data_IF_485809587812
#
_entry.id   IF_485809587812
#
_cell.length_a   1.000
_cell.length_b   1.000
_cell.length_c   1.000
_cell.angle_alpha   90.00
_cell.angle_beta   90.00
_cell.angle_gamma   90.00
#
_symmetry.space_group_name_H-M   'P 1'
#
loop_
_entity.id
_entity.type
_entity.pdbx_description
1 polymer ?
#
# COMPACT_ATOMS: atom_id res chain seq x y z
N UNK A 1 28.71 28.67 23.51
CA UNK A 1 27.90 28.99 24.56
C UNK A 1 27.76 27.34 24.93
N UNK A 2 27.72 27.08 26.15
CA UNK A 2 27.68 25.97 26.21
C UNK A 2 26.33 25.68 27.09
N UNK A 3 25.25 24.99 26.00
CA UNK A 3 24.24 24.65 26.59
C UNK A 3 23.63 23.70 27.37
N UNK A 4 24.04 23.16 28.30
CA UNK A 4 24.28 22.50 29.52
C UNK A 4 25.24 22.78 30.61
N UNK A 5 24.76 23.44 31.69
CA UNK A 5 25.75 22.91 32.77
C UNK A 5 25.19 21.96 33.69
N UNK A 6 26.88 21.01 34.03
CA UNK A 6 26.67 19.83 35.02
C UNK A 6 26.72 20.75 36.40
N UNK A 7 25.68 20.81 37.94
CA UNK A 7 26.20 21.28 38.98
C UNK A 7 27.18 20.15 39.27
N UNK A 8 27.84 20.44 40.74
CA UNK A 8 28.69 19.35 41.52
C UNK A 8 27.76 18.49 41.86
N UNK A 9 26.75 18.26 41.80
CA UNK A 9 25.19 17.29 42.53
C UNK A 9 24.60 16.62 41.41
N UNK A 10 25.50 16.41 40.15
CA UNK A 10 24.63 15.72 39.02
C UNK A 10 23.73 16.45 38.37
N UNK A 11 22.89 17.34 38.78
CA UNK A 11 21.83 17.75 37.90
C UNK A 11 22.37 18.86 36.99
N UNK A 12 22.03 18.63 35.85
CA UNK A 12 21.89 19.33 34.37
C UNK A 12 20.64 20.73 33.85
N UNK A 13 21.43 22.01 33.86
CA UNK A 13 20.36 22.40 33.84
C UNK A 13 20.54 23.12 31.98
N UNK A 14 19.04 23.57 31.47
CA UNK A 14 18.92 23.72 30.63
C UNK A 14 19.09 25.47 30.33
N UNK A 15 19.26 26.24 29.21
CA UNK A 15 19.11 27.39 29.30
C UNK A 15 18.27 27.51 28.24
N UNK A 16 16.86 27.92 28.56
CA UNK A 16 15.69 28.08 27.24
C UNK A 16 15.45 30.07 27.23
N UNK A 17 16.12 30.31 26.05
CA UNK A 17 15.36 31.72 25.56
C UNK A 17 14.26 31.64 25.32
N UNK A 18 13.27 32.24 25.74
CA UNK A 18 12.23 32.43 25.52
C UNK A 18 11.61 33.45 24.38
N UNK A 19 10.76 32.91 23.34
CA UNK A 19 10.50 33.85 22.19
C UNK A 19 10.09 34.97 22.09
N UNK A 20 10.27 36.11 21.01
CA UNK A 20 9.86 37.10 20.99
C UNK A 20 8.65 37.52 21.27
N UNK A 21 8.26 38.51 22.28
CA UNK A 21 6.86 38.71 22.44
C UNK A 21 6.19 37.77 23.95
N UNK A 22 6.78 36.85 24.55
CA UNK A 22 6.45 35.93 25.42
C UNK A 22 6.39 37.33 26.75
N UNK A 23 5.19 37.29 26.93
CA UNK A 23 4.99 37.91 28.40
C UNK A 23 5.18 36.85 29.45
N UNK A 24 5.10 37.59 30.75
CA UNK A 24 6.09 36.94 32.11
C UNK A 24 4.82 36.15 32.91
N UNK A 25 4.24 35.12 32.06
CA UNK A 25 3.94 34.18 32.80
C UNK A 25 4.50 33.02 32.74
N UNK A 26 4.35 32.21 34.08
CA UNK A 26 5.54 31.03 33.92
C UNK A 26 5.31 30.09 32.55
N UNK A 27 5.77 30.00 31.69
CA UNK A 27 5.33 29.22 30.58
C UNK A 27 6.58 27.92 30.96
N UNK A 28 5.64 26.61 31.37
CA UNK A 28 6.10 25.75 31.82
C UNK A 28 6.36 24.79 30.40
N UNK A 29 8.24 24.48 30.30
CA UNK A 29 8.65 23.70 29.29
C UNK A 29 8.04 22.74 29.50
N UNK A 30 7.52 21.55 28.68
CA UNK A 30 7.91 20.24 28.80
C UNK A 30 8.73 19.74 28.41
N UNK A 31 9.94 18.92 28.75
CA UNK A 31 10.95 18.52 27.85
C UNK A 31 10.33 17.43 26.90
N UNK A 32 10.73 17.26 25.93
CA UNK A 32 10.13 15.63 25.11
C UNK A 32 11.24 14.52 25.61
N UNK A 33 10.86 14.07 26.96
CA UNK A 33 11.67 12.82 27.24
C UNK A 33 10.60 11.60 26.73
N UNK A 34 11.51 10.96 26.04
CA UNK A 34 10.90 9.53 26.11
C UNK A 34 10.49 8.51 26.76
N UNK A 35 9.25 7.82 27.25
CA UNK A 35 9.28 6.51 28.21
C UNK A 35 8.95 6.13 27.36
N UNK A 36 9.57 4.48 27.98
CA UNK A 36 9.22 3.22 27.36
C UNK A 36 9.02 2.34 28.84
N UNK A 37 7.60 1.75 28.89
CA UNK A 37 7.00 1.26 30.13
C UNK A 37 6.80 -0.38 29.74
N UNK A 38 7.31 -1.23 30.49
CA UNK A 38 6.84 -2.46 29.85
C UNK A 38 6.23 -3.28 31.70
N UNK A 39 5.24 -3.00 31.08
CA UNK A 39 4.49 -3.91 32.76
C UNK A 39 4.62 -5.50 32.10
N UNK A 40 4.42 -6.18 33.11
CA UNK A 40 4.50 -7.82 32.85
C UNK A 40 2.98 -7.65 32.96
N UNK A 41 2.35 -8.81 32.21
CA UNK A 41 1.02 -9.07 31.47
C UNK A 41 -0.11 -9.67 32.82
N UNK A 42 -0.74 -8.79 32.33
CA UNK A 42 -2.18 -8.99 33.38
C UNK A 42 -3.33 -8.86 32.08
N UNK A 43 -4.30 -9.32 32.54
CA UNK A 43 -5.87 -9.43 31.87
C UNK A 43 -6.12 -8.10 31.76
N UNK A 44 -5.76 -7.21 32.73
CA UNK A 44 -6.15 -5.55 32.62
C UNK A 44 -4.86 -5.02 32.88
N UNK A 45 -4.28 -4.13 32.12
CA UNK A 45 -3.56 -3.22 32.30
C UNK A 45 -4.00 -1.60 32.29
N UNK A 46 -3.22 -1.00 33.29
CA UNK A 46 -3.84 0.15 33.85
C UNK A 46 -2.02 1.00 33.67
N UNK A 47 -2.33 1.78 32.76
CA UNK A 47 -0.95 2.89 32.08
C UNK A 47 -1.13 3.77 32.50
N UNK A 48 -0.01 4.38 32.70
CA UNK A 48 -0.19 6.16 33.37
C UNK A 48 0.77 6.78 31.94
N UNK A 49 0.05 7.28 30.72
CA UNK A 49 1.19 8.27 30.14
C UNK A 49 1.15 9.84 30.67
N UNK A 50 2.68 10.07 30.99
CA UNK A 50 3.01 10.87 31.20
C UNK A 50 3.82 12.22 30.60
N UNK A 51 4.32 11.05 29.04
CA UNK A 51 5.24 11.91 28.43
C UNK A 51 4.78 12.39 26.94
N UNK A 52 5.14 13.00 26.47
CA UNK A 52 4.83 13.08 24.48
C UNK A 52 4.78 12.46 24.14
N UNK A 53 6.04 11.48 24.19
CA UNK A 53 6.35 10.45 23.43
C UNK A 53 6.50 8.76 24.56
N UNK A 54 5.12 8.08 24.02
CA UNK A 54 5.74 6.95 25.14
C UNK A 54 5.76 5.55 24.54
N UNK A 55 6.10 4.65 24.87
CA UNK A 55 6.29 3.36 23.73
C UNK A 55 5.74 2.63 24.71
N UNK A 56 5.10 1.47 24.80
CA UNK A 56 4.02 0.67 25.86
C UNK A 56 4.60 -0.91 25.28
N UNK A 57 5.03 -1.49 25.95
CA UNK A 57 5.52 -2.69 25.40
C UNK A 57 5.47 -3.72 26.26
N UNK A 58 4.03 -4.21 26.84
CA UNK A 58 3.84 -5.21 27.99
C UNK A 58 4.29 -6.57 27.69
N UNK A 59 4.60 -7.22 28.28
CA UNK A 59 5.43 -8.63 28.82
C UNK A 59 4.21 -9.30 27.46
N UNK A 60 4.79 -10.28 27.10
CA UNK A 60 4.37 -11.32 26.26
C UNK A 60 2.42 -12.06 26.69
N UNK A 61 2.01 -11.57 25.69
CA UNK A 61 0.51 -11.76 26.15
C UNK A 61 0.18 -13.66 26.34
N UNK A 62 -0.45 -13.97 27.38
CA UNK A 62 -0.50 -14.89 27.89
C UNK A 62 -2.14 -15.38 27.83
N UNK A 63 -2.78 -14.34 27.26
CA UNK A 63 -4.49 -14.55 27.48
C UNK A 63 -4.91 -13.03 26.89
N UNK A 64 -6.02 -12.90 26.45
CA UNK A 64 -6.77 -11.81 26.05
C UNK A 64 -6.58 -10.57 27.29
N UNK A 65 -5.93 -9.35 26.54
CA UNK A 65 -5.49 -8.43 27.87
C UNK A 65 -6.86 -7.10 27.05
N UNK A 66 -6.85 -6.17 28.17
CA UNK A 66 -7.67 -5.04 28.05
C UNK A 66 -6.44 -3.83 28.51
N UNK A 67 -6.16 -2.94 27.87
CA UNK A 67 -5.08 -1.54 28.29
C UNK A 67 -5.95 -0.55 28.39
N UNK A 68 -6.10 -0.03 29.59
CA UNK A 68 -6.66 1.10 30.10
C UNK A 68 -5.35 2.15 30.11
N UNK A 69 -5.77 3.32 29.49
CA UNK A 69 -4.83 4.58 29.89
C UNK A 69 -5.38 5.73 30.76
N UNK A 70 -4.66 5.72 31.82
CA UNK A 70 -4.71 7.11 32.47
C UNK A 70 -3.23 8.69 32.51
N UNK A 71 -3.86 8.92 31.16
CA UNK A 71 -3.60 10.54 30.63
C UNK A 71 -3.19 11.63 31.54
N UNK A 72 -2.06 12.23 31.78
CA UNK A 72 -1.60 12.76 32.50
C UNK A 72 -2.21 14.16 32.11
N UNK A 73 -2.07 15.37 33.01
CA UNK A 73 -2.88 16.41 32.10
C UNK A 73 -1.88 17.45 31.86
N UNK A 74 -0.69 17.41 31.82
CA UNK A 74 0.50 17.57 30.89
C UNK A 74 0.90 17.37 29.79
N UNK A 75 0.18 16.11 29.32
CA UNK A 75 0.24 15.51 27.90
C UNK A 75 -0.70 16.68 26.60
N UNK A 76 -0.22 17.23 26.03
CA UNK A 76 -0.84 17.90 24.75
C UNK A 76 -0.99 16.91 24.16
N UNK A 77 -2.02 17.89 23.23
CA UNK A 77 -2.59 17.20 21.82
C UNK A 77 -1.32 17.29 20.91
N UNK A 78 -1.11 16.01 20.24
CA UNK A 78 0.26 15.77 19.50
C UNK A 78 0.74 14.75 19.56
N UNK A 79 0.91 14.36 21.37
CA UNK A 79 1.51 13.38 21.79
C UNK A 79 1.39 11.87 21.04
N UNK A 80 2.31 11.35 21.20
CA UNK A 80 2.34 9.51 20.45
C UNK A 80 2.71 9.01 21.37
N UNK A 81 1.93 7.72 21.13
CA UNK A 81 2.04 6.47 21.64
C UNK A 81 2.48 5.17 20.99
N UNK A 82 3.13 4.69 20.78
CA UNK A 82 3.35 3.10 20.55
C UNK A 82 3.47 2.35 21.13
N UNK A 83 2.46 1.19 20.72
CA UNK A 83 2.38 -0.16 21.45
C UNK A 83 2.70 -0.79 20.76
N UNK A 84 3.96 -1.60 21.36
CA UNK A 84 4.15 -3.03 20.99
C UNK A 84 3.33 -4.23 22.24
N UNK A 85 2.74 -5.17 21.30
CA UNK A 85 1.72 -6.53 21.40
C UNK A 85 2.49 -7.50 20.70
N UNK A 86 2.86 -8.73 21.69
CA UNK A 86 3.50 -10.18 21.19
C UNK A 86 2.69 -11.11 21.95
N UNK A 87 2.13 -11.76 20.76
CA UNK A 87 1.49 -13.08 21.64
C UNK A 87 2.14 -14.28 21.76
N UNK A 88 1.48 -15.03 22.63
CA UNK A 88 2.55 -16.36 22.43
C UNK A 88 1.99 -17.44 21.52
N UNK A 89 2.05 -19.00 21.92
CA UNK A 89 1.37 -19.90 20.93
C UNK A 89 -0.03 -19.84 20.63
N UNK A 90 -0.95 -18.80 20.81
CA UNK A 90 -2.26 -18.71 20.63
C UNK A 90 -2.09 -17.23 20.35
N UNK A 91 -3.44 -17.34 19.49
CA UNK A 91 -4.05 -15.83 18.93
C UNK A 91 -4.59 -15.13 20.05
N UNK A 92 -4.43 -13.96 20.21
CA UNK A 92 -4.67 -12.97 21.46
C UNK A 92 -5.35 -12.18 21.08
N UNK A 93 -6.43 -11.37 21.67
CA UNK A 93 -7.10 -10.27 21.45
C UNK A 93 -6.94 -9.54 22.47
N UNK A 94 -7.13 -7.85 22.10
CA UNK A 94 -6.67 -6.91 23.15
C UNK A 94 -7.13 -5.74 23.14
N UNK A 95 -8.59 -5.45 23.90
CA UNK A 95 -9.44 -5.06 23.90
C UNK A 95 -8.77 -3.01 24.44
N UNK A 96 -8.94 -1.75 23.39
CA UNK A 96 -8.62 -0.85 23.69
C UNK A 96 -9.84 -0.22 25.22
N UNK A 97 -9.26 -0.37 25.86
CA UNK A 97 -9.99 0.50 27.07
C UNK A 97 -9.97 2.38 27.37
N UNK A 98 -10.34 2.60 28.28
CA UNK A 98 -10.10 3.92 28.69
C UNK A 98 -8.82 5.05 27.91
N UNK A 99 -9.27 6.31 28.21
CA UNK A 99 -8.06 6.89 26.90
C UNK A 99 -7.44 6.71 25.64
N UNK A 100 -8.03 5.43 25.05
CA UNK A 100 -8.16 5.32 24.09
C UNK A 100 -9.56 5.87 22.94
N UNK A 101 -9.65 5.64 21.58
CA UNK A 101 -11.02 6.50 21.04
C UNK A 101 -11.87 5.37 21.78
N UNK A 102 -13.07 5.59 21.96
CA UNK A 102 -14.30 4.63 22.39
C UNK A 102 -14.58 3.95 20.83
N UNK A 103 -14.34 4.35 19.67
CA UNK A 103 -14.70 3.76 18.16
C UNK A 103 -13.63 2.95 17.91
N UNK A 104 -12.38 2.73 18.58
CA UNK A 104 -11.21 2.42 18.38
C UNK A 104 -11.72 0.27 18.16
N UNK A 105 -11.65 -0.36 17.42
CA UNK A 105 -11.20 -1.56 17.10
C UNK A 105 -10.67 -2.43 17.78
N UNK A 106 -11.21 -3.50 18.57
CA UNK A 106 -10.01 -4.28 19.25
C UNK A 106 -9.26 -4.83 18.62
N UNK A 107 -7.36 -5.08 18.82
CA UNK A 107 -6.41 -5.46 18.38
C UNK A 107 -6.13 -6.86 17.80
N UNK A 108 -6.45 -7.58 17.25
CA UNK A 108 -6.05 -8.99 16.92
C UNK A 108 -4.39 -9.17 16.37
N UNK A 109 -3.97 -9.82 17.82
CA UNK A 109 -2.57 -10.49 17.59
C UNK A 109 -2.33 -11.85 17.13
N UNK A 110 -1.47 -12.28 16.06
CA UNK A 110 -1.81 -13.37 15.49
C UNK A 110 -0.80 -14.06 16.46
N UNK A 111 -0.94 -15.45 16.22
CA UNK A 111 0.16 -16.55 16.63
C UNK A 111 1.38 -16.29 17.12
N UNK A 112 2.29 -16.15 17.52
CA UNK A 112 4.05 -16.52 17.86
C UNK A 112 4.32 -15.12 16.95
N UNK A 113 3.47 -13.85 17.28
CA UNK A 113 3.19 -12.68 16.46
C UNK A 113 3.83 -11.12 17.13
N UNK A 114 4.42 -10.37 16.70
CA UNK A 114 4.50 -9.26 16.96
C UNK A 114 3.73 -7.81 16.25
N UNK A 115 2.80 -7.28 16.95
CA UNK A 115 1.93 -6.73 16.46
C UNK A 115 2.72 -4.87 16.84
N UNK A 116 2.83 -3.54 15.70
CA UNK A 116 3.00 -2.36 16.25
C UNK A 116 1.48 -1.49 16.21
N UNK A 117 1.27 -0.80 16.78
CA UNK A 117 0.22 0.18 16.92
C UNK A 117 0.77 1.55 16.95
N UNK A 118 0.62 2.75 15.75
CA UNK A 118 0.43 4.24 16.87
C UNK A 118 -0.63 4.57 16.85
N UNK A 119 -0.46 5.41 17.89
CA UNK A 119 -1.45 6.24 18.66
C UNK A 119 -1.48 8.02 18.55
N UNK A 120 -2.08 8.95 18.26
CA UNK A 120 -1.84 10.33 18.65
C UNK A 120 -3.03 10.87 19.27
N UNK A 121 -2.43 11.49 20.63
CA UNK A 121 -3.75 12.27 21.30
C UNK A 121 -4.17 13.57 20.86
N UNK A 122 -5.46 13.31 20.76
CA UNK A 122 -6.12 14.61 20.26
C UNK A 122 -6.11 15.29 21.31
N UNK A 123 -6.02 15.45 22.53
CA UNK A 123 -6.52 16.26 23.16
C UNK A 123 -7.61 15.63 24.60
N UNK A 124 -8.25 14.44 24.09
CA UNK A 124 -9.48 13.81 24.61
C UNK A 124 -8.52 12.84 25.32
N UNK A 125 -8.49 11.80 23.80
CA UNK A 125 -8.07 10.20 23.98
C UNK A 125 -6.98 9.94 22.67
N UNK A 126 -6.50 9.03 22.85
CA UNK A 126 -5.50 8.52 21.70
C UNK A 126 -6.39 8.04 20.76
N UNK A 127 -6.41 8.11 19.19
CA UNK A 127 -6.87 8.05 18.10
C UNK A 127 -5.49 7.07 17.75
N UNK A 128 -6.00 6.47 16.96
CA UNK A 128 -4.84 5.17 15.83
C UNK A 128 -4.79 5.92 15.14
N UNK A 129 -3.32 5.83 14.57
CA UNK A 129 -2.72 6.80 13.14
C UNK A 129 -3.33 6.25 12.60
N UNK A 130 -4.15 6.08 11.68
CA UNK A 130 -5.10 5.27 10.48
C UNK A 130 -3.81 5.61 9.23
N UNK A 131 -3.46 4.63 8.17
CA UNK A 131 -2.97 4.79 7.18
C UNK A 131 -4.72 5.21 6.58
N UNK A 132 -4.89 6.58 6.34
CA UNK A 132 -6.22 7.11 5.74
C UNK A 132 -6.76 5.73 4.37
N UNK A 133 -7.81 5.29 5.17
CA UNK A 133 -8.81 4.47 3.62
C UNK A 133 -8.75 4.81 2.89
N UNK A 134 -8.49 6.66 2.42
CA UNK A 134 -8.59 7.05 0.72
C UNK A 134 -7.28 6.61 0.51
N UNK A 135 -5.91 6.71 1.00
CA UNK A 135 -4.49 6.12 0.46
C UNK A 135 -5.00 4.58 0.25
N UNK A 136 -5.45 3.73 1.39
CA UNK A 136 -5.66 2.35 1.16
C UNK A 136 -6.08 2.08 -0.51
N UNK A 137 -7.27 2.82 -0.71
CA UNK A 137 -8.30 2.91 -1.74
C UNK A 137 -7.40 3.19 -2.94
N UNK A 138 -6.82 3.93 -3.33
CA UNK A 138 -5.88 4.94 -4.13
C UNK A 138 -4.81 3.44 -4.47
N UNK A 139 -4.48 2.96 -3.07
CA UNK A 139 -3.36 1.63 -3.49
C UNK A 139 -3.54 0.60 -4.02
N UNK A 140 -5.69 0.47 -3.51
CA UNK A 140 -6.39 -0.97 -4.15
C UNK A 140 -6.02 -0.76 -5.75
N UNK A 141 -7.21 0.63 -6.07
CA UNK A 141 -7.34 1.06 -7.38
C UNK A 141 -6.04 0.64 -8.04
N UNK A 142 -5.01 0.95 -8.09
CA UNK A 142 -3.77 1.14 -8.66
C UNK A 142 -3.36 -0.36 -8.95
N UNK A 143 -3.46 -1.31 -8.04
CA UNK A 143 -2.89 -2.83 -8.25
C UNK A 143 -3.90 -3.23 -9.09
N UNK A 144 -5.33 -2.75 -9.01
CA UNK A 144 -6.29 -3.40 -9.97
C UNK A 144 -6.28 -2.75 -11.33
N UNK A 145 -5.99 -1.85 -11.68
CA UNK A 145 -5.10 -1.51 -12.73
C UNK A 145 -4.10 -2.35 -13.60
N UNK A 146 -3.25 -2.88 -12.27
CA UNK A 146 -1.94 -3.65 -12.86
C UNK A 146 -2.60 -5.12 -12.82
N UNK A 147 -3.81 -5.35 -12.60
CA UNK A 147 -3.97 -7.17 -12.78
C UNK A 147 -4.63 -6.96 -13.74
N UNK A 148 -5.14 -5.97 -14.22
CA UNK A 148 -6.22 -5.89 -16.02
C UNK A 148 -5.66 -5.54 -16.83
N UNK A 149 -3.92 -5.60 -17.12
CA UNK A 149 -2.87 -5.03 -18.02
C UNK A 149 -2.34 -6.56 -18.37
N UNK A 150 -1.96 -7.03 -19.64
CA UNK A 150 -0.94 -8.38 -19.91
C UNK A 150 0.07 -7.83 -20.82
N UNK A 151 1.24 -8.40 -21.04
CA UNK A 151 1.92 -8.66 -21.82
C UNK A 151 2.29 -9.57 -22.77
N UNK A 152 2.48 -10.05 -24.11
CA UNK A 152 2.18 -11.51 -24.16
C UNK A 152 3.49 -10.94 -25.50
N UNK A 153 4.26 -12.05 -25.19
CA UNK A 153 5.67 -12.06 -26.25
C UNK A 153 5.52 -13.60 -26.99
N UNK A 154 4.76 -14.12 -27.97
CA UNK A 154 4.82 -15.52 -28.33
C UNK A 154 6.25 -15.38 -29.17
N UNK A 155 6.51 -16.87 -29.62
CA UNK A 155 7.58 -16.80 -30.55
C UNK A 155 7.04 -16.85 -32.01
N UNK A 156 7.52 -16.60 -33.38
CA UNK A 156 6.89 -16.66 -34.69
C UNK A 156 6.59 -17.70 -34.98
N UNK A 157 5.44 -17.96 -35.66
CA UNK A 157 4.83 -19.11 -35.94
C UNK A 157 3.87 -18.71 -37.04
N UNK A 158 3.95 -19.28 -38.31
CA UNK A 158 3.10 -19.33 -39.49
C UNK A 158 1.36 -18.93 -39.04
N UNK A 159 0.71 -19.87 -37.93
CA UNK A 159 -0.02 -20.20 -37.61
C UNK A 159 0.39 -19.45 -36.07
N UNK A 160 -0.22 -18.37 -35.83
CA UNK A 160 0.07 -17.78 -34.01
C UNK A 160 -1.49 -18.00 -33.50
N UNK A 161 -1.45 -18.71 -31.99
CA UNK A 161 -2.81 -19.00 -31.36
C UNK A 161 -2.31 -18.69 -30.13
N UNK A 162 -3.23 -16.91 -29.74
CA UNK A 162 -2.80 -16.61 -28.40
C UNK A 162 -4.00 -16.28 -27.29
N UNK A 163 -4.26 -16.43 -26.39
CA UNK A 163 -4.80 -15.89 -25.32
C UNK A 163 -5.32 -14.55 -24.92
N UNK A 164 -6.19 -14.04 -25.40
CA UNK A 164 -6.57 -12.62 -24.29
C UNK A 164 -7.55 -13.12 -23.37
N UNK A 165 -6.85 -12.75 -21.91
CA UNK A 165 -7.30 -12.64 -20.61
C UNK A 165 -8.05 -11.76 -19.67
N UNK A 166 -7.06 -10.46 -20.31
CA UNK A 166 -7.04 -9.43 -19.32
C UNK A 166 -7.22 -7.89 -20.41
N UNK A 167 -8.00 -7.12 -19.67
CA UNK A 167 -8.58 -6.08 -20.22
C UNK A 167 -8.08 -4.91 -21.25
N UNK A 168 -6.69 -4.78 -20.62
CA UNK A 168 -5.52 -4.31 -21.79
C UNK A 168 -4.47 -5.42 -22.03
N UNK A 169 -4.51 -5.69 -23.35
CA UNK A 169 -3.56 -6.91 -23.86
C UNK A 169 -2.15 -6.16 -24.99
N UNK A 170 -1.08 -6.00 -24.93
CA UNK A 170 -0.25 -5.73 -25.72
C UNK A 170 0.33 -6.92 -26.30
N UNK A 171 0.47 -6.78 -27.72
CA UNK A 171 0.78 -8.69 -27.91
C UNK A 171 1.47 -7.79 -29.12
N UNK A 172 2.73 -8.38 -28.84
CA UNK A 172 4.56 -8.50 -29.42
C UNK A 172 5.04 -9.90 -29.63
N UNK A 173 4.55 -10.35 -30.76
CA UNK A 173 5.51 -11.72 -31.29
C UNK A 173 6.70 -11.02 -31.49
N UNK A 174 7.69 -12.60 -31.68
CA UNK A 174 8.98 -11.75 -32.41
C UNK A 174 8.83 -11.71 -33.85
N UNK A 175 10.01 -11.17 -34.07
CA UNK A 175 10.40 -10.40 -35.74
C UNK A 175 9.54 -11.78 -36.62
N UNK A 176 8.61 -10.77 -37.49
CA UNK A 176 8.15 -12.37 -38.31
C UNK A 176 8.97 -12.20 -39.88
N UNK A 177 9.41 -13.48 -39.52
CA UNK A 177 10.56 -13.97 -40.70
C UNK A 177 9.27 -14.38 -41.98
N UNK A 178 8.38 -14.46 -42.08
CA UNK A 178 6.78 -14.90 -42.93
C UNK A 178 5.75 -14.40 -42.79
N UNK A 179 5.08 -14.93 -43.48
CA UNK A 179 3.62 -14.45 -43.36
C UNK A 179 2.98 -14.95 -41.85
N UNK A 180 1.82 -14.47 -41.37
CA UNK A 180 1.14 -14.97 -40.11
C UNK A 180 -0.24 -15.14 -40.38
N UNK A 181 -0.91 -16.20 -40.15
CA UNK A 181 -1.88 -16.00 -39.47
C UNK A 181 -2.50 -15.90 -37.46
N UNK A 182 -2.91 -14.69 -37.02
CA UNK A 182 -3.47 -14.36 -35.76
C UNK A 182 -4.67 -15.01 -35.68
N UNK A 183 -4.79 -16.06 -34.60
CA UNK A 183 -5.79 -16.34 -34.39
C UNK A 183 -5.82 -16.03 -32.28
N UNK A 184 -7.43 -15.50 -32.05
CA UNK A 184 -6.98 -15.38 -30.50
C UNK A 184 -8.35 -16.17 -30.03
N UNK A 185 -7.68 -16.50 -28.78
CA UNK A 185 -8.53 -17.30 -27.66
C UNK A 185 -9.30 -16.16 -26.55
N UNK A 186 -10.65 -15.61 -27.03
CA UNK A 186 -10.75 -14.60 -26.08
C UNK A 186 -11.16 -15.38 -24.66
N UNK A 187 -10.64 -15.23 -23.69
CA UNK A 187 -11.54 -15.47 -22.33
C UNK A 187 -12.83 -15.47 -22.07
N UNK A 188 -13.54 -16.18 -21.34
CA UNK A 188 -14.90 -15.73 -21.02
C UNK A 188 -15.47 -14.69 -20.18
N UNK A 189 -14.07 -14.29 -19.47
CA UNK A 189 -14.55 -12.91 -18.61
C UNK A 189 -14.17 -11.90 -18.85
N UNK A 190 -13.73 -11.73 -20.60
CA UNK A 190 -13.51 -10.63 -21.43
C UNK A 190 -15.09 -9.75 -21.27
N UNK A 191 -14.58 -8.49 -20.60
CA UNK A 191 -15.85 -7.51 -21.10
C UNK A 191 -15.35 -6.82 -21.95
N UNK A 192 -16.89 -6.44 -23.11
CA UNK A 192 -16.63 -4.97 -24.08
C UNK A 192 -16.06 -3.62 -23.51
N UNK A 193 -15.21 -3.10 -24.71
CA UNK A 193 -14.13 -1.84 -24.90
C UNK A 193 -13.32 -2.41 -23.61
N UNK A 194 -12.69 -4.12 -24.06
CA UNK A 194 -10.91 -4.52 -23.35
C UNK A 194 -10.42 -3.93 -24.87
N UNK A 195 -9.29 -3.40 -24.69
CA UNK A 195 -8.03 -3.23 -26.10
C UNK A 195 -6.94 -4.25 -26.31
N UNK A 196 -6.79 -4.44 -27.17
CA UNK A 196 -5.86 -5.29 -27.93
C UNK A 196 -4.81 -4.48 -28.47
N UNK A 197 -3.22 -4.21 -28.20
CA UNK A 197 -2.56 -3.55 -29.04
C UNK A 197 -1.51 -4.49 -29.58
N UNK A 198 -1.61 -4.35 -30.60
CA UNK A 198 -0.15 -5.24 -31.35
C UNK A 198 0.65 -4.34 -31.46
N UNK A 199 2.01 -4.91 -31.72
CA UNK A 199 3.08 -4.51 -32.05
C UNK A 199 3.83 -5.70 -33.39
N UNK A 200 3.92 -5.12 -34.17
CA UNK A 200 4.54 -6.20 -35.43
C UNK A 200 5.82 -5.55 -36.14
N UNK A 201 6.71 -6.70 -35.58
CA UNK A 201 8.13 -6.61 -36.54
C UNK A 201 8.46 -7.14 -37.84
N UNK A 202 8.18 -6.38 -38.62
CA UNK A 202 9.06 -7.33 -40.04
C UNK A 202 10.45 -7.60 -40.11
N UNK A 203 11.13 -8.59 -40.88
CA UNK A 203 12.47 -8.88 -41.05
C UNK A 203 12.69 -8.09 -41.84
N UNK A 204 14.36 -8.38 -42.25
CA UNK A 204 14.81 -7.22 -43.67
C UNK A 204 14.49 -7.68 -45.13
N UNK A 205 14.10 -9.25 -45.00
CA UNK A 205 13.93 -9.53 -45.83
C UNK A 205 12.60 -9.38 -47.32
N UNK A 206 11.40 -9.39 -46.58
CA UNK A 206 10.56 -8.70 -47.89
C UNK A 206 9.31 -8.22 -46.24
N UNK A 207 7.94 -7.44 -47.07
CA UNK A 207 6.58 -7.19 -46.81
C UNK A 207 6.44 -8.64 -45.87
N UNK A 208 5.67 -8.43 -44.75
CA UNK A 208 4.85 -9.35 -44.09
C UNK A 208 3.66 -8.86 -44.03
N UNK A 209 2.80 -10.03 -44.28
CA UNK A 209 0.96 -9.72 -44.16
C UNK A 209 0.72 -10.59 -43.35
N UNK A 210 -0.13 -9.99 -42.13
CA UNK A 210 -0.51 -10.34 -41.25
C UNK A 210 -2.03 -10.98 -41.63
N UNK A 211 -2.64 -11.88 -41.56
CA UNK A 211 -4.14 -12.26 -41.37
C UNK A 211 -4.65 -11.96 -40.50
N UNK A 212 -5.58 -11.39 -40.29
CA UNK A 212 -6.00 -11.54 -39.01
C UNK A 212 -7.65 -12.41 -38.89
N UNK A 213 -7.25 -13.32 -37.80
CA UNK A 213 -7.95 -14.82 -38.10
C UNK A 213 -9.10 -14.71 -36.91
N UNK A 214 -9.74 -16.37 -36.27
CA UNK A 214 -10.41 -16.12 -35.35
C UNK A 214 -10.51 -14.77 -33.74
N UNK A 215 -11.22 -14.43 -33.16
CA UNK A 215 -11.08 -13.62 -32.37
C UNK A 215 -11.42 -12.00 -32.89
N UNK A 216 -11.09 -12.02 -34.64
CA UNK A 216 -11.34 -10.74 -34.70
C UNK A 216 -12.66 -10.21 -35.82
N UNK A 217 -13.03 -9.49 -36.31
CA UNK A 217 -14.32 -9.31 -37.19
C UNK A 217 -13.76 -9.38 -37.83
N UNK A 218 -14.59 -10.06 -38.53
CA UNK A 218 -14.34 -10.85 -40.07
C UNK A 218 -14.01 -10.36 -41.32
N UNK A 219 -14.99 -8.86 -41.24
CA UNK A 219 -14.37 -7.62 -42.12
C UNK A 219 -13.07 -7.12 -42.04
N UNK A 220 -12.47 -7.34 -40.90
CA UNK A 220 -10.89 -6.62 -40.76
C UNK A 220 -9.91 -7.04 -41.81
N UNK A 221 -9.38 -5.91 -42.27
CA UNK A 221 -8.36 -6.02 -43.63
C UNK A 221 -7.39 -6.81 -42.72
N UNK A 222 -6.28 -7.86 -43.72
CA UNK A 222 -5.19 -7.88 -43.04
C UNK A 222 -4.29 -7.16 -42.96
N UNK A 223 -3.38 -6.96 -41.83
CA UNK A 223 -2.41 -5.96 -42.09
C UNK A 223 -0.76 -6.46 -42.96
N UNK A 224 -0.36 -5.31 -43.59
CA UNK A 224 0.73 -5.28 -44.18
C UNK A 224 1.80 -4.38 -43.71
N UNK A 225 2.85 -4.56 -43.02
CA UNK A 225 3.94 -4.88 -42.60
C UNK A 225 5.45 -4.73 -43.38
N UNK A 226 5.97 -3.36 -43.55
CA UNK A 226 6.69 -2.90 -44.74
C UNK A 226 7.88 -3.52 -44.23
N UNK A 227 8.69 -4.18 -44.93
CA UNK A 227 10.32 -4.95 -44.41
C UNK A 227 10.94 -3.78 -43.55
N UNK A 228 11.94 -4.61 -41.94
CA UNK A 228 12.51 -3.67 -41.44
C UNK A 228 12.09 -2.78 -40.51
N UNK A 229 10.73 -3.15 -41.04
CA UNK A 229 9.52 -1.72 -39.87
C UNK A 229 8.64 -2.55 -39.14
N UNK A 230 8.54 -1.86 -37.72
CA UNK A 230 7.21 -1.92 -36.95
C UNK A 230 6.10 -1.54 -37.02
N UNK A 231 5.18 -1.97 -37.05
CA UNK A 231 3.49 -1.50 -37.43
C UNK A 231 2.86 -1.98 -36.12
N UNK A 232 2.07 -0.62 -35.72
CA UNK A 232 1.29 -0.98 -34.31
C UNK A 232 -0.10 -0.40 -34.63
N UNK A 233 -0.99 -1.79 -34.51
CA UNK A 233 -2.31 -1.59 -34.25
C UNK A 233 -3.29 -1.96 -32.96
N UNK A 234 -4.20 -1.37 -33.05
CA UNK A 234 -5.07 -1.24 -31.82
C UNK A 234 -6.36 -1.93 -32.30
N UNK A 235 -6.55 -2.33 -31.09
CA UNK A 235 -8.30 -3.16 -31.51
C UNK A 235 -9.07 -2.89 -30.11
N UNK A 236 -10.54 -2.98 -29.76
CA UNK A 236 -11.55 -2.85 -29.07
C UNK A 236 -11.99 -4.34 -29.29
N UNK A 237 -12.90 -4.64 -27.84
CA UNK A 237 -13.42 -5.82 -28.10
C UNK A 237 -14.78 -5.53 -27.55
N UNK A 238 -15.89 -5.96 -28.77
CA UNK A 238 -17.14 -5.66 -28.82
C UNK A 238 -18.35 -6.18 -28.39
N UNK A 239 -17.38 -7.63 -27.58
CA UNK A 239 -18.07 -8.15 -26.71
C UNK A 239 -18.64 -9.60 -27.45
N UNK A 240 -18.29 -9.92 -28.69
CA UNK A 240 -17.90 -10.80 -29.93
C UNK A 240 -16.56 -11.03 -30.68
N UNK A 241 -15.93 -10.11 -30.78
CA UNK A 241 -14.44 -10.40 -31.62
C UNK A 241 -14.00 -8.35 -31.22
N UNK A 242 -12.57 -8.36 -31.51
CA UNK A 242 -11.83 -7.44 -31.33
C UNK A 242 -12.06 -6.77 -32.95
N UNK A 243 -12.61 -5.59 -33.11
CA UNK A 243 -12.65 -4.51 -33.95
C UNK A 243 -11.83 -3.37 -33.93
N UNK A 244 -11.08 -3.29 -35.18
CA UNK A 244 -9.96 -1.98 -35.45
C UNK A 244 -10.21 -1.08 -34.64
N UNK A 245 -9.49 -0.27 -33.67
CA UNK A 245 -10.27 1.28 -33.36
C UNK A 245 -9.60 1.95 -34.70
N UNK A 246 -11.06 2.74 -34.56
CA UNK A 246 -10.82 3.89 -35.47
C UNK A 246 -10.22 4.96 -35.03
#
# INVERSE_FOLDING_TARGET
>A
MTWIKESANGSRSFNFVAPEGATNATNEVLFPFHEKQTPAYAATLAVAVKQYNTVLAPGKLTGNATINLSVNSQVTPGAKLLLRLEADSTQRTVTLGTGFDADADQVVVPISSVVFLEFTYDGTAFMPVAINSVELAELTSELEVLKDTEVLDPDYAATLAVSVAKRETFLQPKELTGEVTLNLTIDVGLAPGSKLHIKLTADSGANRTVTLGVGFDAAAAAITVTKSTTSFKSFVYDGTAFVPLT
#
